data_IF_273734846610
#
_entry.id   IF_273734846610
#
_cell.length_a   1.000
_cell.length_b   1.000
_cell.length_c   1.000
_cell.angle_alpha   90.00
_cell.angle_beta   90.00
_cell.angle_gamma   90.00
#
_symmetry.space_group_name_H-M   'P 1'
#
loop_
_entity.id
_entity.type
_entity.pdbx_description
1 polymer ?
#
# COMPACT_ATOMS: atom_id res chain seq x y z
N UNK A 1 -46.58 5.34 -18.93
CA UNK A 1 -45.79 4.01 -17.96
C UNK A 1 -46.43 2.91 -17.98
N UNK A 2 -45.88 1.70 -17.72
CA UNK A 2 -44.89 1.57 -17.93
C UNK A 2 -44.12 0.40 -19.06
N UNK A 3 -42.99 -0.21 -18.89
CA UNK A 3 -42.28 -1.35 -19.01
C UNK A 3 -41.60 -1.81 -18.45
N UNK A 4 -41.82 -3.15 -18.03
CA UNK A 4 -40.70 -4.14 -17.52
C UNK A 4 -40.19 -5.05 -17.89
N UNK A 5 -38.90 -5.53 -18.56
CA UNK A 5 -38.39 -7.01 -18.12
C UNK A 5 -38.84 -7.87 -19.41
N UNK A 6 -38.48 -8.10 -20.24
CA UNK A 6 -37.88 -9.55 -21.07
C UNK A 6 -36.21 -9.73 -21.20
N UNK A 7 -35.35 -10.96 -20.80
CA UNK A 7 -33.89 -10.96 -21.29
C UNK A 7 -34.31 -11.95 -22.11
N UNK A 8 -33.87 -11.91 -23.24
CA UNK A 8 -33.15 -12.86 -24.08
C UNK A 8 -32.02 -12.92 -24.65
N UNK A 9 -30.94 -13.49 -24.21
CA UNK A 9 -29.86 -13.95 -25.37
C UNK A 9 -29.06 -13.59 -26.14
N UNK A 10 -27.90 -12.39 -26.01
CA UNK A 10 -26.60 -13.10 -26.90
C UNK A 10 -25.53 -13.19 -26.02
N UNK A 11 -25.62 -13.85 -25.28
CA UNK A 11 -24.47 -14.58 -24.93
C UNK A 11 -23.35 -15.43 -26.16
N UNK A 12 -22.91 -15.13 -26.96
CA UNK A 12 -21.69 -15.21 -27.62
C UNK A 12 -21.08 -14.01 -28.46
N UNK A 13 -19.91 -13.66 -28.60
CA UNK A 13 -18.91 -13.16 -29.35
C UNK A 13 -18.90 -11.33 -28.51
N UNK A 14 -18.15 -11.17 -27.42
CA UNK A 14 -17.23 -9.97 -27.48
C UNK A 14 -16.64 -10.04 -26.38
N UNK A 15 -15.82 -11.30 -25.77
CA UNK A 15 -14.72 -11.11 -25.30
C UNK A 15 -13.66 -10.83 -26.32
N UNK A 16 -13.59 -9.39 -25.95
CA UNK A 16 -12.49 -8.83 -26.86
C UNK A 16 -11.48 -8.42 -24.86
N UNK A 17 -11.39 -9.59 -24.44
CA UNK A 17 -10.70 -9.57 -23.40
C UNK A 17 -9.08 -9.65 -23.67
N UNK A 18 -8.42 -8.50 -23.04
CA UNK A 18 -7.14 -7.96 -23.42
C UNK A 18 -5.93 -9.24 -23.81
N UNK A 19 -6.18 -9.20 -25.00
CA UNK A 19 -4.54 -10.12 -25.40
C UNK A 19 -3.59 -9.46 -25.61
N UNK A 20 -2.77 -9.42 -24.40
CA UNK A 20 -1.18 -9.40 -24.18
C UNK A 20 -0.49 -9.89 -23.36
N UNK A 21 -0.22 -11.34 -23.19
CA UNK A 21 0.79 -12.03 -23.01
C UNK A 21 1.53 -11.62 -22.18
N UNK A 22 2.07 -11.70 -21.02
CA UNK A 22 2.73 -12.61 -20.21
C UNK A 22 2.82 -12.96 -18.96
N UNK A 23 2.56 -14.47 -19.21
CA UNK A 23 3.53 -15.44 -17.89
C UNK A 23 2.61 -15.43 -16.57
N UNK A 24 1.62 -16.14 -16.05
CA UNK A 24 2.04 -17.39 -15.42
C UNK A 24 1.64 -16.49 -13.47
N UNK A 25 0.35 -15.96 -13.64
CA UNK A 25 0.28 -15.98 -12.01
C UNK A 25 -1.33 -16.58 -11.76
N UNK A 26 -1.28 -17.66 -10.84
CA UNK A 26 -2.21 -18.04 -10.36
C UNK A 26 -3.09 -16.56 -9.51
N UNK A 27 -3.37 -16.43 -9.77
CA UNK A 27 -4.49 -14.93 -9.46
C UNK A 27 -5.94 -16.25 -8.58
N UNK A 28 -5.98 -16.62 -7.57
CA UNK A 28 -7.13 -17.20 -7.00
C UNK A 28 -8.53 -16.26 -6.92
N UNK A 29 -8.62 -16.24 -7.82
CA UNK A 29 -10.16 -15.24 -7.98
C UNK A 29 -10.92 -15.69 -6.68
N UNK A 30 -11.14 -14.48 -5.82
CA UNK A 30 -11.93 -14.12 -4.78
C UNK A 30 -13.25 -13.17 -5.43
N UNK A 31 -13.91 -14.56 -5.36
CA UNK A 31 -15.33 -14.44 -5.55
C UNK A 31 -15.98 -13.53 -4.23
N UNK A 32 -16.76 -12.14 -4.70
CA UNK A 32 -17.30 -11.28 -3.67
C UNK A 32 -18.66 -12.21 -3.12
N UNK A 33 -18.96 -11.98 -2.21
CA UNK A 33 -19.88 -12.41 -1.63
C UNK A 33 -20.64 -11.42 -0.60
N UNK A 34 -21.13 -10.41 -0.20
CA UNK A 34 -22.32 -9.84 0.11
C UNK A 34 -21.69 -8.92 1.49
N UNK A 35 -22.13 -7.58 1.22
CA UNK A 35 -21.97 -6.82 2.62
C UNK A 35 -23.00 -7.16 3.49
N UNK A 36 -23.13 -7.43 4.49
CA UNK A 36 -24.22 -7.41 5.65
C UNK A 36 -23.81 -6.58 6.88
N UNK A 37 -24.80 -5.69 7.34
CA UNK A 37 -24.51 -5.09 8.69
C UNK A 37 -24.78 -5.78 9.26
N UNK A 38 -24.60 -6.23 10.89
CA UNK A 38 -25.06 -5.48 11.76
C UNK A 38 -24.20 -6.00 13.11
N UNK A 39 -24.46 -4.83 13.92
CA UNK A 39 -23.95 -4.87 14.94
C UNK A 39 -22.67 -5.15 16.14
N UNK A 40 -21.95 -4.86 17.18
CA UNK A 40 -20.51 -4.31 17.65
C UNK A 40 -20.75 -5.12 18.90
N UNK A 41 -19.45 -6.14 18.89
CA UNK A 41 -18.78 -6.56 20.12
C UNK A 41 -17.15 -6.77 19.99
N UNK A 42 -16.77 -5.53 20.84
CA UNK A 42 -15.11 -4.83 21.44
C UNK A 42 -14.70 -6.35 21.70
N UNK A 43 -13.70 -6.78 20.61
CA UNK A 43 -12.70 -7.84 21.00
C UNK A 43 -11.57 -7.31 20.36
N UNK A 44 -11.02 -6.65 20.54
CA UNK A 44 -9.31 -6.42 20.27
C UNK A 44 -8.47 -7.78 20.59
N UNK A 45 -8.91 -8.94 19.54
CA UNK A 45 -7.75 -9.39 18.45
C UNK A 45 -6.59 -8.91 17.41
N UNK A 46 -5.74 -8.19 18.48
CA UNK A 46 -5.07 -8.12 17.76
C UNK A 46 -3.72 -9.41 17.45
N UNK A 47 -3.27 -9.71 16.61
CA UNK A 47 -2.32 -11.16 16.63
C UNK A 47 -1.20 -10.35 17.38
N UNK A 48 -1.25 -9.96 18.49
CA UNK A 48 -0.08 -10.11 18.89
C UNK A 48 1.24 -11.15 18.66
N UNK A 49 1.94 -10.47 17.31
CA UNK A 49 3.04 -11.06 17.27
C UNK A 49 3.91 -11.11 17.98
N UNK A 50 4.34 -11.59 19.03
CA UNK A 50 5.49 -11.88 20.18
C UNK A 50 6.58 -11.78 19.21
N UNK A 51 7.42 -10.71 18.91
CA UNK A 51 8.80 -11.03 18.56
C UNK A 51 9.63 -11.31 19.98
N UNK A 52 9.76 -12.66 20.19
CA UNK A 52 10.22 -12.68 21.40
C UNK A 52 11.86 -12.39 20.63
N UNK A 53 12.27 -11.72 21.07
CA UNK A 53 13.93 -10.77 21.05
C UNK A 53 14.62 -11.46 22.11
N UNK A 54 15.09 -12.85 22.13
CA UNK A 54 16.02 -13.10 22.60
C UNK A 54 17.52 -13.27 21.42
N UNK A 55 17.66 -12.06 20.68
CA UNK A 55 18.90 -11.78 20.78
C UNK A 55 19.83 -11.70 21.38
N UNK A 56 20.86 -12.82 21.83
CA UNK A 56 22.10 -12.33 22.29
C UNK A 56 22.35 -11.69 22.33
N UNK A 57 23.39 -10.13 23.29
CA UNK A 57 23.71 -9.21 23.08
C UNK A 57 25.17 -8.99 22.45
N UNK A 58 25.06 -8.67 20.57
CA UNK A 58 26.07 -8.48 19.76
C UNK A 58 26.63 -7.53 20.28
N UNK A 59 27.70 -7.36 20.53
CA UNK A 59 28.29 -6.13 20.97
C UNK A 59 29.25 -5.58 19.37
N UNK A 60 29.09 -4.61 18.56
CA UNK A 60 29.92 -4.20 17.86
C UNK A 60 31.31 -4.08 18.00
N UNK A 61 32.12 -4.37 17.04
CA UNK A 61 33.53 -4.22 16.87
C UNK A 61 33.75 -2.69 17.14
N UNK A 62 34.67 -2.48 17.42
CA UNK A 62 35.37 -0.50 17.31
C UNK A 62 34.91 -0.26 16.24
N UNK A 63 34.20 0.80 15.76
CA UNK A 63 33.81 1.44 14.97
C UNK A 63 34.71 3.04 14.57
N UNK A 64 34.96 3.60 13.97
CA UNK A 64 35.10 5.26 13.51
C UNK A 64 33.65 6.13 13.96
N UNK A 65 32.82 5.56 13.85
CA UNK A 65 31.58 6.35 13.35
C UNK A 65 30.26 5.37 13.11
N UNK A 66 29.25 5.62 14.31
CA UNK A 66 28.21 4.86 14.00
C UNK A 66 27.15 5.54 13.22
N UNK A 67 26.44 5.19 11.77
CA UNK A 67 25.78 5.72 11.07
C UNK A 67 24.67 4.79 10.07
N UNK A 68 23.84 5.23 10.29
CA UNK A 68 22.66 4.18 9.25
C UNK A 68 22.97 5.04 7.78
N UNK A 69 23.23 3.85 6.55
CA UNK A 69 23.61 4.04 5.30
C UNK A 69 22.39 5.08 5.01
N UNK A 70 21.36 3.99 4.55
CA UNK A 70 20.08 4.82 4.12
C UNK A 70 18.56 4.72 5.30
N UNK A 71 19.08 6.03 5.47
CA UNK A 71 17.78 6.40 6.51
C UNK A 71 16.25 6.12 5.93
N UNK A 72 15.86 5.17 6.16
CA UNK A 72 13.97 5.17 5.61
C UNK A 72 13.64 6.09 6.36
N UNK A 73 12.71 7.36 5.56
CA UNK A 73 11.61 7.61 5.99
C UNK A 73 10.40 7.71 5.57
N UNK A 74 9.78 7.30 6.25
CA UNK A 74 8.07 6.92 6.44
C UNK A 74 7.58 8.19 5.71
N UNK A 75 7.73 7.64 4.06
CA UNK A 75 6.74 8.77 3.10
C UNK A 75 5.47 7.50 3.03
N UNK A 76 4.46 8.75 3.62
CA UNK A 76 3.07 7.60 3.26
C UNK A 76 2.30 7.40 1.47
N UNK A 77 2.18 6.66 0.96
CA UNK A 77 1.72 6.23 -0.51
C UNK A 77 1.25 7.98 -0.72
N UNK A 78 1.64 8.19 -1.91
CA UNK A 78 0.98 9.60 -2.51
C UNK A 78 -0.41 9.52 -2.67
N UNK A 79 -0.99 10.53 -2.47
CA UNK A 79 -2.65 10.25 -2.62
C UNK A 79 -3.26 10.28 -4.03
N UNK A 80 -2.54 10.08 -4.99
CA UNK A 80 -3.13 10.13 -6.21
C UNK A 80 -2.59 8.45 -6.71
N UNK A 81 -1.60 7.48 -6.19
CA UNK A 81 -1.32 6.28 -6.67
C UNK A 81 -2.21 5.62 -5.89
N UNK A 82 -3.18 6.10 -4.61
CA UNK A 82 -4.33 5.83 -3.73
C UNK A 82 -5.32 5.45 -4.91
N UNK A 83 -5.78 7.08 -5.36
CA UNK A 83 -7.01 6.77 -6.21
C UNK A 83 -6.47 5.72 -7.87
N UNK A 84 -5.56 5.50 -8.30
CA UNK A 84 -5.52 5.14 -9.19
C UNK A 84 -5.59 3.77 -9.42
N UNK A 85 -4.76 3.29 -7.79
CA UNK A 85 -5.50 2.31 -7.30
C UNK A 85 -7.18 1.34 -6.97
N UNK A 86 -7.84 2.73 -6.40
CA UNK A 86 -9.34 2.76 -6.76
C UNK A 86 -9.43 2.48 -7.85
N UNK A 87 -9.26 3.24 -9.23
CA UNK A 87 -10.00 3.54 -10.25
C UNK A 87 -9.56 2.09 -11.04
N UNK A 88 -8.46 1.12 -10.76
CA UNK A 88 -8.27 -0.20 -11.45
C UNK A 88 -9.11 -1.15 -10.56
N UNK A 89 -9.34 -0.80 -9.13
CA UNK A 89 -10.17 -1.69 -9.09
C UNK A 89 -11.64 -1.59 -9.51
N UNK A 90 -11.94 -0.32 -9.29
CA UNK A 90 -13.44 -0.09 -10.20
C UNK A 90 -13.55 -0.81 -11.74
N UNK A 91 -12.10 -0.48 -12.31
CA UNK A 91 -12.60 -0.78 -13.77
C UNK A 91 -12.72 -2.54 -13.50
N UNK A 92 -11.74 -3.07 -12.83
CA UNK A 92 -11.89 -5.07 -12.61
C UNK A 92 -12.68 -5.38 -12.05
N UNK A 93 -13.91 -4.25 -11.40
CA UNK A 93 -15.55 -4.77 -11.06
C UNK A 93 -16.20 -4.69 -11.51
N UNK A 94 -16.58 -3.30 -12.36
CA UNK A 94 -17.32 -3.14 -13.44
C UNK A 94 -17.41 -2.68 -14.89
N UNK A 95 -15.98 -2.77 -15.32
CA UNK A 95 -15.47 -2.36 -17.13
C UNK A 95 -15.03 -1.71 -16.93
N UNK A 96 -14.08 -1.41 -17.61
CA UNK A 96 -13.53 0.45 -18.56
C UNK A 96 -14.53 1.14 -18.62
N UNK A 97 -14.45 2.59 -18.52
CA UNK A 97 -15.07 3.41 -18.61
C UNK A 97 -16.73 3.19 -17.93
N UNK A 98 -16.90 2.35 -17.30
CA UNK A 98 -17.87 2.46 -16.75
C UNK A 98 -18.09 3.99 -15.85
N UNK A 99 -19.62 4.28 -15.97
CA UNK A 99 -19.88 5.23 -15.44
C UNK A 99 -19.90 5.72 -13.75
N UNK A 100 -19.80 4.33 -12.93
CA UNK A 100 -19.63 4.59 -11.62
C UNK A 100 -17.89 4.97 -11.29
N UNK A 101 -17.34 4.66 -12.74
CA UNK A 101 -15.93 5.10 -12.42
C UNK A 101 -15.42 6.34 -12.44
N UNK A 102 -16.47 6.97 -13.42
CA UNK A 102 -16.02 8.38 -13.87
C UNK A 102 -15.92 9.94 -12.57
N UNK A 103 -15.99 9.36 -11.65
CA UNK A 103 -15.94 9.83 -10.57
C UNK A 103 -14.19 10.09 -10.00
N UNK A 104 -13.91 8.94 -9.58
CA UNK A 104 -12.61 8.49 -9.47
C UNK A 104 -11.18 9.00 -10.43
N UNK A 105 -11.39 8.77 -11.86
CA UNK A 105 -11.16 9.21 -13.50
C UNK A 105 -10.93 11.06 -12.92
N UNK A 106 -11.78 11.22 -12.56
CA UNK A 106 -11.49 13.03 -12.74
C UNK A 106 -10.55 13.25 -11.27
N UNK A 107 -10.78 12.87 -10.21
CA UNK A 107 -10.35 12.70 -8.97
C UNK A 107 -9.14 12.50 -8.91
N UNK A 108 -8.04 11.51 -10.35
CA UNK A 108 -6.98 11.03 -10.72
C UNK A 108 -6.44 12.33 -11.25
N UNK A 109 -7.41 12.97 -12.44
CA UNK A 109 -6.70 13.72 -13.04
C UNK A 109 -6.60 15.07 -12.11
N UNK A 110 -7.55 15.60 -11.42
CA UNK A 110 -6.65 16.74 -10.58
C UNK A 110 -5.78 16.34 -10.03
N UNK A 111 -5.70 15.40 -9.41
CA UNK A 111 -4.32 14.91 -8.74
C UNK A 111 -3.42 14.90 -8.90
N UNK A 112 -3.39 14.27 -10.33
CA UNK A 112 -2.07 14.52 -11.26
C UNK A 112 -1.69 15.85 -11.50
N UNK A 113 -2.75 16.55 -12.08
CA UNK A 113 -1.89 18.05 -12.36
C UNK A 113 -1.53 18.94 -11.34
N UNK A 114 -2.23 18.80 -9.80
CA UNK A 114 -2.04 19.42 -8.63
C UNK A 114 -0.52 19.15 -8.56
N UNK A 115 -0.28 18.18 -8.57
CA UNK A 115 1.30 17.02 -7.34
C UNK A 115 2.38 17.90 -8.16
N UNK A 116 2.56 18.60 -7.31
CA UNK A 116 4.23 19.18 -7.37
C UNK A 116 4.91 18.11 -6.36
N UNK A 117 5.94 17.64 -6.69
CA UNK A 117 6.54 16.80 -6.15
C UNK A 117 7.61 17.42 -4.96
N UNK A 118 6.61 17.02 -3.65
CA UNK A 118 7.43 17.20 -2.10
C UNK A 118 9.06 16.87 -2.29
N UNK A 119 9.42 17.65 -0.93
CA UNK A 119 10.91 16.96 -1.16
C UNK A 119 10.40 16.31 0.56
N UNK A 120 11.09 15.01 0.38
CA UNK A 120 10.69 14.31 1.61
C UNK A 120 11.82 15.07 2.78
N UNK A 121 10.84 15.12 4.08
CA UNK A 121 11.83 15.49 5.18
C UNK A 121 13.22 14.33 5.27
N UNK A 122 13.86 14.99 5.73
CA UNK A 122 15.42 13.85 5.80
C UNK A 122 14.87 13.65 7.38
N UNK A 123 15.72 12.41 7.75
CA UNK A 123 15.52 12.00 9.28
C UNK A 123 17.11 12.61 10.01
N UNK A 124 16.93 12.82 11.41
CA UNK A 124 17.71 12.98 11.81
C UNK A 124 18.62 12.51 12.51
N UNK A 125 18.69 10.53 12.57
CA UNK A 125 18.96 9.67 12.81
C UNK A 125 20.28 9.92 13.21
N UNK A 126 21.13 9.86 12.23
CA UNK A 126 22.38 10.39 11.84
C UNK A 126 23.20 11.62 12.41
N UNK A 127 22.62 12.20 12.84
CA UNK A 127 22.61 13.68 14.01
C UNK A 127 23.16 13.00 15.21
N UNK A 128 21.84 12.20 15.72
CA UNK A 128 21.64 12.00 17.15
C UNK A 128 22.69 11.10 17.48
N UNK A 129 22.73 9.92 16.32
CA UNK A 129 23.65 8.88 16.47
C UNK A 129 25.52 9.18 16.57
N UNK A 130 25.80 10.05 16.10
CA UNK A 130 26.58 10.45 16.02
C UNK A 130 27.18 10.70 17.61
N UNK A 131 26.26 12.54 17.63
CA UNK A 131 26.63 12.93 19.32
C UNK A 131 26.07 11.61 20.67
N UNK A 132 25.78 10.65 20.18
CA UNK A 132 25.45 9.86 20.85
C UNK A 132 26.49 8.42 21.25
N UNK A 133 26.91 8.13 20.30
CA UNK A 133 28.07 7.55 20.05
C UNK A 133 29.38 7.21 20.99
N UNK A 134 29.96 8.16 21.42
CA UNK A 134 31.10 8.19 22.45
C UNK A 134 30.21 7.37 24.01
N UNK A 135 29.61 7.75 23.88
CA UNK A 135 28.09 7.49 25.09
C UNK A 135 27.63 6.20 25.24
N UNK A 136 27.08 5.65 24.33
CA UNK A 136 26.91 4.44 23.76
C UNK A 136 27.82 3.11 23.17
N UNK A 137 28.70 3.85 22.29
CA UNK A 137 29.72 2.60 22.61
C UNK A 137 31.05 2.29 22.93
N UNK A 138 30.50 0.98 23.87
CA UNK A 138 31.39 0.54 25.07
C UNK A 138 32.83 0.94 25.09
N UNK A 139 33.79 2.11 25.70
CA UNK A 139 34.89 2.94 25.73
C UNK A 139 36.05 1.64 26.19
N UNK A 140 36.99 1.39 24.83
CA UNK A 140 38.15 1.26 25.71
C UNK A 140 38.47 2.36 26.71
N UNK A 141 39.18 1.81 27.43
CA UNK A 141 39.83 2.72 28.53
C UNK A 141 41.04 3.20 27.86
N UNK A 142 41.33 4.20 27.72
CA UNK A 142 42.56 4.72 27.46
C UNK A 142 43.85 4.16 28.29
#
# INVERSE_FOLDING_TARGET
MPQTIEEVKSNKLLTKVFESRSDTFHFLFVHSSQVTTTAPLHTHIYPHIIMSSNRGVVRLPKLERLRVKNPVVEQGASPCIVLMSSLLNCWASNGEGNALCKELETNLKGCMETRTRGKAARSSINYHANRLFPRVGGKAHD
#
